data_IF_432037150350
#
_entry.id   IF_432037150350
#
_cell.length_a   1.000
_cell.length_b   1.000
_cell.length_c   1.000
_cell.angle_alpha   90.00
_cell.angle_beta   90.00
_cell.angle_gamma   90.00
#
_symmetry.space_group_name_H-M   'P 1'
#
loop_
_entity.id
_entity.type
_entity.pdbx_description
1 polymer ?
#
# COMPACT_ATOMS: atom_id res chain seq x y z
N UNK A 1 -13.31 18.31 1.88
CA UNK A 1 -12.70 17.73 0.99
C UNK A 1 -12.63 16.62 1.11
N UNK A 2 -13.15 15.75 0.19
CA UNK A 2 -12.46 14.19 1.02
C UNK A 2 -11.53 13.83 0.80
N UNK A 3 -10.69 13.96 1.76
CA UNK A 3 -9.32 13.15 2.24
C UNK A 3 -8.89 12.06 1.40
N UNK A 4 -8.48 11.90 0.60
CA UNK A 4 -8.50 10.42 0.47
C UNK A 4 -7.75 9.33 1.49
N UNK A 5 -8.32 8.34 2.17
CA UNK A 5 -7.75 7.59 2.97
C UNK A 5 -6.68 6.68 2.26
N UNK A 6 -5.72 6.02 3.17
CA UNK A 6 -4.54 5.21 2.73
C UNK A 6 -5.67 4.00 2.33
N UNK A 7 -4.98 2.72 1.90
CA UNK A 7 -5.85 1.30 1.73
C UNK A 7 -5.21 0.31 2.42
N UNK A 8 -5.50 -0.93 3.09
CA UNK A 8 -5.26 -2.11 3.43
C UNK A 8 -5.34 -2.96 2.17
N UNK A 9 -3.68 -3.44 1.20
CA UNK A 9 -3.93 -4.20 0.05
C UNK A 9 -3.42 -6.09 0.88
N UNK A 10 -4.00 -6.25 0.18
CA UNK A 10 -3.19 -7.58 0.20
C UNK A 10 -2.90 -8.44 -1.48
N UNK A 11 -1.81 -9.18 -1.08
CA UNK A 11 -0.92 -9.79 -1.98
C UNK A 11 -1.76 -11.31 -2.21
N UNK A 12 -2.34 -11.36 -3.21
CA UNK A 12 -3.09 -12.20 -3.88
C UNK A 12 -3.01 -13.25 -4.66
N UNK A 13 -1.66 -13.22 -4.78
CA UNK A 13 -0.68 -14.25 -6.03
C UNK A 13 -0.65 -15.24 -4.74
N UNK A 14 -0.22 -16.14 -5.55
CA UNK A 14 1.15 -17.91 -4.57
C UNK A 14 2.19 -17.28 -4.16
N UNK A 15 2.73 -16.39 -4.82
CA UNK A 15 3.99 -15.87 -4.83
C UNK A 15 4.32 -14.54 -4.17
N UNK A 16 5.54 -14.46 -3.67
CA UNK A 16 6.13 -12.94 -3.00
C UNK A 16 5.97 -11.85 -3.98
N UNK A 17 5.49 -10.75 -3.89
CA UNK A 17 5.68 -9.78 -4.87
C UNK A 17 6.56 -9.02 -4.00
N UNK A 18 6.73 -8.07 -5.21
CA UNK A 18 8.48 -6.78 -4.70
C UNK A 18 7.23 -5.58 -5.54
N UNK A 19 6.64 -4.29 -4.73
CA UNK A 19 6.38 -3.03 -5.46
C UNK A 19 7.18 -2.43 -5.52
N UNK A 20 7.45 -1.54 -5.87
CA UNK A 20 8.27 -0.74 -6.13
C UNK A 20 7.64 0.29 -6.35
N UNK A 21 6.90 1.43 -5.60
CA UNK A 21 6.50 2.22 -5.37
C UNK A 21 7.44 3.77 -5.69
N UNK A 22 6.87 5.05 -5.60
CA UNK A 22 7.53 5.67 -5.99
C UNK A 22 8.39 6.43 -4.11
N UNK A 23 7.57 6.44 -3.41
CA UNK A 23 7.74 6.20 -2.24
C UNK A 23 8.48 5.52 -1.45
N UNK A 24 8.44 4.33 -1.61
CA UNK A 24 9.19 2.99 -1.08
C UNK A 24 9.20 1.63 -2.28
N UNK A 25 9.50 0.51 -1.64
CA UNK A 25 9.94 -0.98 -1.85
C UNK A 25 8.96 -1.38 -0.80
N UNK A 26 7.73 -1.90 -1.43
CA UNK A 26 6.78 -3.14 -0.66
C UNK A 26 7.01 -4.71 -0.95
N UNK A 27 7.32 -4.89 0.12
CA UNK A 27 7.54 -6.37 -0.42
C UNK A 27 6.54 -7.35 0.82
N UNK A 28 6.01 -8.28 -0.14
CA UNK A 28 4.63 -8.55 0.54
C UNK A 28 4.77 -10.61 -0.35
N UNK A 29 4.55 -11.09 1.13
CA UNK A 29 5.13 -13.03 1.09
C UNK A 29 2.96 -12.93 0.25
N UNK A 30 2.56 -14.49 0.27
CA UNK A 30 1.87 -15.11 -0.42
C UNK A 30 0.62 -14.50 0.68
N UNK A 31 -0.57 -13.73 0.70
CA UNK A 31 -1.26 -14.04 1.63
C UNK A 31 -1.38 -12.37 2.53
N UNK A 32 0.22 -11.88 2.63
CA UNK A 32 0.58 -10.86 3.54
C UNK A 32 -0.35 -9.23 3.02
N UNK A 33 -0.53 -8.87 4.52
CA UNK A 33 -1.77 -7.18 3.86
C UNK A 33 -0.42 -6.32 4.48
N UNK A 34 -0.33 -5.34 3.22
CA UNK A 34 0.18 -3.98 3.84
C UNK A 34 -0.65 -2.79 4.04
N UNK A 35 -0.28 -2.05 4.92
CA UNK A 35 -1.01 -0.48 4.74
C UNK A 35 -0.57 0.53 3.42
N UNK A 36 -0.75 0.96 2.65
CA UNK A 36 -0.31 2.15 1.90
C UNK A 36 -1.24 3.43 2.07
N UNK A 37 -0.60 4.49 1.66
CA UNK A 37 -0.71 5.82 2.17
C UNK A 37 -1.93 6.61 0.73
N UNK A 38 -2.69 7.57 0.88
CA UNK A 38 -3.37 7.87 -0.07
C UNK A 38 -2.40 8.61 -1.37
N UNK A 39 -1.33 8.61 -1.11
CA UNK A 39 -0.19 9.21 -1.90
C UNK A 39 0.49 8.02 -3.24
N UNK A 40 0.41 6.68 -2.20
CA UNK A 40 0.73 5.67 -2.79
C UNK A 40 -0.08 4.66 -3.54
N UNK A 41 -1.73 4.80 -3.06
CA UNK A 41 -2.65 4.44 -3.81
C UNK A 41 -2.40 5.00 -5.47
N UNK A 42 -2.41 6.25 -5.64
CA UNK A 42 -2.29 6.79 -6.57
C UNK A 42 -1.02 6.44 -7.96
N UNK A 43 -0.35 5.71 -7.38
CA UNK A 43 1.12 5.07 -8.04
C UNK A 43 0.23 4.05 -9.01
N UNK A 44 1.37 4.38 -10.12
CA UNK A 44 0.65 3.77 -11.44
C UNK A 44 1.35 2.55 -11.26
N UNK A 45 2.74 1.92 -10.31
CA UNK A 45 2.67 0.67 -10.40
C UNK A 45 1.89 -0.09 -9.24
N UNK A 46 1.06 0.32 -8.48
CA UNK A 46 -0.08 0.13 -7.52
C UNK A 46 -0.79 -0.55 -8.77
N UNK A 47 -1.58 0.59 -9.56
CA UNK A 47 -2.68 0.02 -10.47
C UNK A 47 -2.15 -0.49 -11.19
N UNK A 48 -1.62 -0.78 -11.69
CA UNK A 48 -0.69 -2.08 -12.59
C UNK A 48 -1.26 -3.22 -11.83
N UNK A 49 -0.83 -3.22 -10.99
CA UNK A 49 -0.51 -4.47 -9.91
C UNK A 49 -1.75 -4.85 -9.73
N UNK A 50 -3.01 -4.12 -9.46
CA UNK A 50 -4.49 -4.18 -9.60
C UNK A 50 -5.11 -4.65 -10.22
N UNK A 51 -4.92 -4.05 -11.20
CA UNK A 51 -5.33 -4.31 -13.15
C UNK A 51 -4.56 -6.28 -13.24
N UNK A 52 -3.80 -6.86 -12.91
CA UNK A 52 -3.18 -8.06 -13.36
C UNK A 52 -3.88 -9.39 -11.96
N UNK A 53 -4.54 -8.44 -11.11
CA UNK A 53 -4.75 -9.00 -9.72
C UNK A 53 -3.92 -10.03 -9.31
N UNK A 54 -2.52 -9.47 -9.11
CA UNK A 54 -1.74 -9.53 -8.33
C UNK A 54 -1.88 -9.42 -6.34
N UNK A 55 -2.69 -7.89 -6.41
CA UNK A 55 -2.93 -7.38 -5.17
C UNK A 55 -3.85 -7.39 -5.01
N UNK A 56 -5.57 -7.13 -4.06
CA UNK A 56 -6.32 -6.46 -4.15
C UNK A 56 -6.49 -5.53 -2.67
N UNK A 57 -7.59 -4.95 -2.80
CA UNK A 57 -7.61 -4.10 -2.15
C UNK A 57 -9.05 -4.40 -0.98
N UNK A 58 -8.59 -4.57 0.44
CA UNK A 58 -8.91 -5.33 1.40
C UNK A 58 -9.78 -3.84 1.80
N UNK A 59 -9.53 -2.87 2.73
CA UNK A 59 -10.35 -2.46 3.41
C UNK A 59 -9.40 -0.42 2.79
N UNK A 60 -10.58 0.44 3.06
CA UNK A 60 -9.66 1.49 3.46
C UNK A 60 -8.89 1.13 4.60
N UNK A 61 -7.77 2.22 5.03
CA UNK A 61 -7.23 2.19 6.10
C UNK A 61 -8.10 2.99 6.93
N UNK A 62 -7.92 2.94 8.56
CA UNK A 62 -8.37 4.14 9.60
C UNK A 62 -7.39 5.24 9.41
N UNK A 63 -8.03 6.50 10.26
CA UNK A 63 -7.64 7.34 10.42
C UNK A 63 -6.33 7.21 11.43
N UNK A 64 -6.08 6.48 12.39
CA UNK A 64 -5.02 6.13 12.92
C UNK A 64 -3.93 5.62 12.25
N UNK A 65 -4.34 4.69 11.17
CA UNK A 65 -3.10 3.53 10.64
C UNK A 65 -2.83 4.84 9.68
N UNK A 66 -3.64 5.23 8.95
CA UNK A 66 -3.00 6.35 8.13
C UNK A 66 -1.68 7.59 8.94
N UNK A 67 -2.41 8.00 9.67
CA UNK A 67 -1.51 8.70 10.49
C UNK A 67 0.12 7.72 11.44
N UNK A 68 -0.17 7.21 11.94
CA UNK A 68 1.09 6.05 12.34
C UNK A 68 1.92 5.11 10.98
N UNK A 69 1.09 5.12 9.78
CA UNK A 69 2.11 4.85 8.80
C UNK A 69 2.90 6.10 8.13
N UNK A 70 2.00 7.23 7.82
CA UNK A 70 3.19 8.21 7.96
C UNK A 70 3.70 8.87 8.65
N UNK A 71 3.80 8.84 10.00
CA UNK A 71 4.20 8.92 11.26
C UNK A 71 6.41 7.87 10.88
N UNK A 72 6.02 7.33 10.85
CA UNK A 72 7.05 6.01 10.04
C UNK A 72 7.68 6.39 9.32
N UNK A 73 6.96 6.54 8.04
CA UNK A 73 7.80 7.10 7.33
C UNK A 73 8.22 8.15 6.91
N UNK A 74 8.09 9.25 7.96
CA UNK A 74 8.54 10.50 7.80
C UNK A 74 10.04 10.14 8.82
N UNK A 75 9.90 9.14 10.23
CA UNK A 75 11.37 8.86 10.76
C UNK A 75 12.03 8.06 9.70
N UNK A 76 11.49 6.91 9.32
CA UNK A 76 12.56 6.77 7.84
C UNK A 76 13.22 7.37 7.16
N UNK A 77 12.83 8.24 7.23
CA UNK A 77 13.60 9.41 6.32
C UNK A 77 14.68 10.41 6.77
N UNK A 78 14.69 10.31 7.75
CA UNK A 78 15.38 11.42 9.03
C UNK A 78 16.93 10.81 9.61
#
# INVERSE_FOLDING_TARGET
MSQRRGMLIKNVAERPLTIRLQSRVLKMEAGDEVLITSEEVRDPTLRDNLQLRTIAVVRPATDEEDETLAQELADSRS
#
